data_IF_643697975260
#
_entry.id   IF_643697975260
#
_cell.length_a   1.000
_cell.length_b   1.000
_cell.length_c   1.000
_cell.angle_alpha   90.00
_cell.angle_beta   90.00
_cell.angle_gamma   90.00
#
_symmetry.space_group_name_H-M   'P 1'
#
loop_
_entity.id
_entity.type
_entity.pdbx_description
1 polymer ?
#
# COMPACT_ATOMS: atom_id res chain seq x y z
N UNK A 1 26.50 31.09 40.12
CA UNK A 1 27.75 29.95 40.31
C UNK A 1 28.88 30.92 40.99
N UNK A 2 28.91 32.23 40.25
CA UNK A 2 30.21 32.95 41.06
C UNK A 2 29.95 33.20 42.66
N UNK A 3 28.92 33.20 43.34
CA UNK A 3 28.81 33.71 44.69
C UNK A 3 28.34 32.02 45.27
N UNK A 4 28.36 31.24 44.61
CA UNK A 4 28.57 29.88 45.69
C UNK A 4 29.73 29.83 47.09
N UNK A 5 29.89 29.75 47.94
CA UNK A 5 30.38 29.60 48.95
C UNK A 5 30.70 28.56 49.51
N UNK A 6 31.97 27.76 49.79
CA UNK A 6 32.47 26.71 50.00
C UNK A 6 33.20 26.60 51.49
N UNK A 7 32.61 26.18 52.30
CA UNK A 7 33.73 26.05 53.61
C UNK A 7 34.62 24.94 53.33
N UNK A 8 36.12 25.86 53.85
CA UNK A 8 37.24 25.67 53.72
C UNK A 8 37.67 24.59 55.61
N UNK A 9 38.65 24.06 55.02
CA UNK A 9 38.63 23.12 56.16
C UNK A 9 38.84 23.77 57.29
N UNK A 10 39.58 25.22 57.63
CA UNK A 10 39.38 25.84 58.96
C UNK A 10 38.51 26.56 59.47
N UNK A 11 36.87 26.36 58.78
CA UNK A 11 35.65 26.27 59.21
C UNK A 11 35.05 27.89 58.11
N UNK A 12 36.73 28.91 57.56
CA UNK A 12 36.30 29.78 57.25
C UNK A 12 35.42 29.60 55.43
N UNK A 13 34.36 30.29 54.86
CA UNK A 13 33.87 30.27 53.81
C UNK A 13 34.18 31.02 52.66
N UNK A 14 34.76 30.54 51.44
CA UNK A 14 35.73 30.70 50.51
C UNK A 14 34.89 30.86 49.47
N UNK A 15 34.89 31.79 48.23
CA UNK A 15 33.86 31.93 47.02
C UNK A 15 34.67 31.10 46.26
N UNK A 16 33.86 30.29 45.73
CA UNK A 16 34.79 29.50 44.37
C UNK A 16 35.14 29.93 43.01
N UNK A 17 35.04 30.71 43.02
CA UNK A 17 35.61 32.05 42.05
C UNK A 17 36.95 31.88 42.41
N UNK A 18 37.56 31.89 44.04
CA UNK A 18 38.71 32.50 43.78
C UNK A 18 40.07 31.03 43.88
N UNK A 19 39.23 29.88 43.11
CA UNK A 19 39.40 28.71 43.30
C UNK A 19 39.88 28.34 41.69
N UNK A 20 39.64 28.65 40.79
CA UNK A 20 39.65 28.36 39.38
C UNK A 20 38.70 29.60 38.57
N UNK A 21 38.70 29.36 37.03
CA UNK A 21 38.38 29.89 36.08
C UNK A 21 37.08 29.22 35.48
N UNK A 22 36.46 29.88 35.18
CA UNK A 22 34.58 29.12 34.51
C UNK A 22 35.11 29.61 33.11
N UNK A 23 35.12 28.18 32.77
CA UNK A 23 35.15 28.27 30.85
C UNK A 23 34.00 27.58 30.51
N UNK A 24 33.09 28.32 29.67
CA UNK A 24 31.77 27.43 28.77
C UNK A 24 32.18 26.32 27.95
N UNK A 25 32.44 25.35 28.13
CA UNK A 25 32.26 24.45 27.52
C UNK A 25 31.19 23.62 26.74
N UNK A 26 30.80 23.47 25.46
CA UNK A 26 29.96 22.90 25.16
C UNK A 26 30.06 21.38 25.85
N UNK A 27 28.44 21.01 26.05
CA UNK A 27 28.60 19.74 26.77
C UNK A 27 28.45 18.67 25.54
N UNK A 28 29.33 17.56 25.58
CA UNK A 28 29.25 16.55 24.90
C UNK A 28 27.84 16.05 25.05
N UNK A 29 26.96 15.44 23.52
CA UNK A 29 25.95 14.83 23.41
C UNK A 29 25.94 13.68 23.46
N UNK A 30 25.02 13.09 23.92
CA UNK A 30 24.24 11.36 24.43
C UNK A 30 25.03 11.08 23.13
N UNK A 31 26.14 9.57 22.63
CA UNK A 31 25.95 9.08 21.15
C UNK A 31 25.19 7.88 21.74
N UNK A 32 24.01 7.64 21.00
CA UNK A 32 22.98 6.76 20.73
C UNK A 32 23.86 5.64 20.05
N UNK A 33 23.35 4.38 20.61
CA UNK A 33 24.10 3.33 20.03
C UNK A 33 23.13 2.16 19.14
N UNK A 34 23.10 1.61 18.66
CA UNK A 34 22.75 0.74 17.93
C UNK A 34 23.67 -0.56 17.29
N UNK A 35 23.14 -1.69 18.07
CA UNK A 35 23.84 -2.93 17.67
C UNK A 35 25.49 -2.91 17.80
N UNK A 36 26.01 -2.37 19.16
CA UNK A 36 27.02 -1.76 18.99
C UNK A 36 27.81 -0.74 18.09
N UNK A 37 27.02 0.15 17.23
CA UNK A 37 27.54 0.87 16.17
C UNK A 37 26.87 2.67 16.74
N UNK A 38 27.82 3.54 16.91
CA UNK A 38 27.02 4.73 17.30
C UNK A 38 25.93 5.41 16.14
N UNK A 39 25.22 5.83 16.08
CA UNK A 39 23.79 6.22 15.47
C UNK A 39 23.48 7.49 15.50
N UNK A 40 23.22 8.28 14.64
CA UNK A 40 22.47 9.65 14.79
C UNK A 40 20.58 9.57 14.28
N UNK A 41 19.88 9.93 15.05
CA UNK A 41 18.65 9.76 14.78
C UNK A 41 18.32 10.91 13.90
N UNK A 42 17.89 11.22 12.62
CA UNK A 42 17.50 12.44 11.90
C UNK A 42 15.64 11.93 11.29
N UNK A 43 14.85 12.78 12.18
CA UNK A 43 13.49 12.62 12.10
C UNK A 43 12.86 13.74 11.16
N UNK A 44 11.56 13.20 10.29
CA UNK A 44 11.75 14.11 9.19
C UNK A 44 9.69 13.45 9.28
N UNK A 45 9.01 14.88 9.28
CA UNK A 45 7.58 14.17 9.18
C UNK A 45 7.18 14.74 7.70
N UNK A 46 6.32 13.75 7.32
CA UNK A 46 5.95 13.51 5.62
C UNK A 46 4.27 14.31 5.32
N UNK A 47 4.22 15.36 4.94
CA UNK A 47 2.92 15.80 4.37
C UNK A 47 2.45 16.06 3.38
N UNK A 48 1.04 15.55 3.14
CA UNK A 48 0.41 15.75 1.71
C UNK A 48 1.37 14.66 0.60
N UNK A 49 2.01 14.11 1.21
CA UNK A 49 2.55 12.54 0.48
C UNK A 49 2.68 11.37 1.45
N UNK A 50 2.86 10.09 0.71
CA UNK A 50 2.82 8.98 1.11
C UNK A 50 4.13 8.87 1.91
N UNK A 51 4.60 8.33 3.07
CA UNK A 51 5.58 8.39 3.56
C UNK A 51 7.29 7.79 2.53
N UNK A 52 6.39 6.43 2.09
CA UNK A 52 6.82 5.69 0.98
C UNK A 52 7.96 6.82 -0.07
N UNK A 53 6.47 7.70 -0.76
CA UNK A 53 7.46 8.42 -1.59
C UNK A 53 8.64 9.39 -1.40
N UNK A 54 7.93 10.19 -0.31
CA UNK A 54 8.90 11.04 0.51
C UNK A 54 10.47 10.26 0.98
N UNK A 55 10.80 9.14 1.00
CA UNK A 55 12.01 8.04 1.45
C UNK A 55 12.55 8.06 -0.28
N UNK A 56 11.74 7.69 -0.87
CA UNK A 56 11.96 7.25 -2.49
C UNK A 56 12.65 8.27 -2.93
N UNK A 57 12.22 9.67 -2.89
CA UNK A 57 12.20 10.76 -3.49
C UNK A 57 13.90 11.19 -2.49
N UNK A 58 13.76 11.14 -1.38
CA UNK A 58 15.15 11.38 -0.30
C UNK A 58 16.07 10.62 -1.10
N UNK A 59 16.28 9.29 -1.68
CA UNK A 59 16.76 8.27 -1.71
C UNK A 59 17.31 8.19 -3.36
N UNK A 60 16.78 8.99 -4.38
CA UNK A 60 17.07 9.27 -5.51
C UNK A 60 17.68 10.12 -5.78
N UNK A 61 17.96 11.41 -4.81
CA UNK A 61 18.69 12.21 -4.86
C UNK A 61 20.19 11.83 -3.94
N UNK A 62 20.44 10.90 -3.43
CA UNK A 62 21.71 10.68 -2.66
C UNK A 62 22.73 9.77 -3.80
N UNK A 63 23.97 10.56 -3.55
CA UNK A 63 25.13 10.18 -4.23
C UNK A 63 26.38 9.65 -3.55
N UNK A 64 26.89 8.29 -3.48
CA UNK A 64 27.94 8.13 -2.75
C UNK A 64 29.34 8.71 -2.73
N UNK A 65 29.43 9.69 -3.85
CA UNK A 65 30.84 10.25 -3.58
C UNK A 65 30.66 11.90 -2.79
N UNK A 66 31.06 12.20 -1.90
CA UNK A 66 30.83 13.19 -1.14
C UNK A 66 31.26 14.60 -1.62
N UNK A 67 29.93 15.46 -2.07
CA UNK A 67 29.77 16.45 -2.87
C UNK A 67 30.71 17.59 -2.00
N UNK A 68 31.80 18.34 -2.10
CA UNK A 68 32.03 19.48 -1.85
C UNK A 68 31.00 20.72 -1.85
N UNK A 69 30.74 21.18 -0.46
CA UNK A 69 29.55 22.14 -0.22
C UNK A 69 30.10 23.32 -0.96
N UNK A 70 29.52 23.28 -2.55
CA UNK A 70 29.69 24.36 -3.38
C UNK A 70 29.15 25.30 -2.84
N UNK A 71 30.30 26.50 -1.92
CA UNK A 71 29.67 27.94 -1.57
C UNK A 71 28.59 28.38 -2.83
N UNK A 72 27.45 28.42 -2.47
CA UNK A 72 26.63 28.98 -3.23
C UNK A 72 25.68 28.50 -4.55
N UNK A 73 25.50 27.24 -4.56
CA UNK A 73 24.56 26.52 -5.36
C UNK A 73 23.55 27.06 -4.83
N UNK A 74 22.82 27.83 -5.76
CA UNK A 74 21.41 28.58 -5.89
C UNK A 74 20.77 27.18 -6.27
N UNK A 75 20.57 25.86 -6.35
CA UNK A 75 19.82 25.28 -7.01
C UNK A 75 18.64 24.97 -6.63
N UNK A 76 17.51 25.37 -7.18
CA UNK A 76 15.89 25.59 -6.73
C UNK A 76 15.50 24.10 -6.67
N UNK A 77 14.71 23.55 -5.84
CA UNK A 77 14.39 22.32 -5.85
C UNK A 77 13.22 21.84 -6.84
N UNK A 78 13.17 20.80 -7.46
CA UNK A 78 12.47 20.42 -8.68
C UNK A 78 11.10 20.55 -7.86
N UNK A 79 9.91 20.94 -8.45
CA UNK A 79 8.72 21.41 -7.40
C UNK A 79 7.99 20.00 -7.57
N UNK A 80 7.35 19.83 -6.16
CA UNK A 80 6.72 18.41 -5.62
C UNK A 80 5.75 17.89 -6.74
N UNK A 81 5.02 18.72 -7.48
CA UNK A 81 3.98 18.47 -8.15
C UNK A 81 4.80 17.42 -9.77
N UNK A 82 5.51 18.02 -9.83
CA UNK A 82 6.28 17.75 -11.21
C UNK A 82 6.93 16.40 -11.09
N UNK A 83 7.01 15.65 -9.37
CA UNK A 83 7.89 14.21 -9.78
C UNK A 83 7.23 13.23 -9.51
N UNK A 84 6.99 12.70 -9.97
CA UNK A 84 6.57 11.46 -10.20
C UNK A 84 7.38 9.87 -10.52
N UNK A 85 6.84 8.83 -10.10
CA UNK A 85 7.75 7.19 -9.73
C UNK A 85 8.55 7.48 -10.72
N UNK A 86 8.52 7.97 -12.18
CA UNK A 86 9.13 7.62 -13.12
C UNK A 86 10.39 8.43 -13.47
N UNK A 87 10.29 9.96 -12.39
CA UNK A 87 10.99 11.00 -12.32
C UNK A 87 11.07 11.82 -11.12
N UNK A 88 11.45 10.82 -9.96
CA UNK A 88 11.80 10.86 -8.60
C UNK A 88 13.04 11.73 -8.41
N UNK A 89 13.03 12.42 -6.94
CA UNK A 89 13.98 13.58 -6.54
C UNK A 89 13.45 14.59 -6.62
N UNK A 90 14.23 15.57 -6.06
CA UNK A 90 14.66 16.98 -6.53
C UNK A 90 15.23 17.66 -6.81
N UNK A 91 16.18 17.04 -7.38
CA UNK A 91 17.10 17.24 -8.27
C UNK A 91 18.31 17.96 -7.35
N UNK A 92 18.33 17.90 -6.19
CA UNK A 92 19.43 18.31 -5.12
C UNK A 92 19.76 17.10 -4.86
N UNK A 93 21.13 16.58 -5.54
CA UNK A 93 22.01 15.93 -4.97
C UNK A 93 22.79 16.05 -3.74
N UNK A 94 22.54 14.87 -2.53
CA UNK A 94 22.69 14.65 -0.94
C UNK A 94 23.94 14.09 -1.22
N UNK A 95 25.00 13.88 -0.46
CA UNK A 95 25.89 13.12 0.17
C UNK A 95 26.44 12.42 1.85
N UNK A 96 26.99 11.88 2.17
CA UNK A 96 27.72 12.00 3.65
C UNK A 96 28.85 11.46 3.36
N UNK A 97 29.75 11.92 4.31
CA UNK A 97 31.17 11.36 4.50
C UNK A 97 31.68 10.27 4.70
N UNK A 98 32.59 9.85 3.82
CA UNK A 98 32.61 8.17 3.65
C UNK A 98 32.96 7.67 5.18
N UNK A 99 32.46 6.30 5.26
CA UNK A 99 32.30 5.66 6.45
C UNK A 99 30.81 5.89 6.94
N UNK A 100 30.10 6.73 6.76
CA UNK A 100 28.55 6.92 7.38
C UNK A 100 27.91 6.12 6.46
N UNK A 101 27.02 5.41 6.83
CA UNK A 101 25.87 4.75 6.17
C UNK A 101 24.62 5.05 6.57
N UNK A 102 23.86 5.77 5.64
CA UNK A 102 22.32 6.40 5.89
C UNK A 102 21.60 4.78 5.72
N UNK A 103 20.70 4.87 6.67
CA UNK A 103 20.07 3.52 6.78
C UNK A 103 18.04 3.85 6.55
N UNK A 104 18.01 4.03 5.65
CA UNK A 104 15.96 4.21 5.73
C UNK A 104 15.08 3.38 6.06
N UNK A 105 16.16 1.84 5.79
CA UNK A 105 15.23 0.99 6.08
C UNK A 105 15.73 -0.27 7.34
N UNK A 106 16.16 0.30 8.44
CA UNK A 106 16.71 -0.11 9.27
C UNK A 106 16.05 -0.38 10.65
N UNK A 107 15.12 1.23 10.84
CA UNK A 107 14.03 1.63 11.86
C UNK A 107 12.77 2.64 10.97
N UNK A 108 11.72 2.99 11.42
CA UNK A 108 10.62 3.52 11.05
C UNK A 108 9.73 2.96 10.53
N UNK A 109 8.65 3.86 9.75
CA UNK A 109 8.15 3.51 8.57
C UNK A 109 8.26 2.34 7.85
N UNK A 110 8.89 3.16 6.85
CA UNK A 110 9.45 2.42 5.44
C UNK A 110 9.70 0.78 5.77
N UNK A 111 10.36 0.36 6.85
CA UNK A 111 10.55 -0.51 6.94
C UNK A 111 9.46 -1.73 7.34
N UNK A 112 8.59 -0.77 7.94
CA UNK A 112 7.04 -2.04 8.12
C UNK A 112 6.71 -1.84 7.53
N UNK A 113 6.45 -0.91 6.37
CA UNK A 113 5.55 -0.95 5.25
C UNK A 113 6.57 -1.86 4.06
N UNK A 114 7.45 -1.82 3.87
CA UNK A 114 7.83 -2.94 2.96
C UNK A 114 7.62 -4.43 3.76
N UNK A 115 8.13 -5.22 4.90
CA UNK A 115 7.76 -6.44 5.59
C UNK A 115 6.09 -6.18 5.44
N UNK A 116 4.97 -5.60 6.20
CA UNK A 116 4.05 -5.75 5.62
C UNK A 116 3.06 -6.07 4.52
N UNK A 117 3.96 -5.12 3.26
CA UNK A 117 3.69 -5.22 2.10
C UNK A 117 3.96 -6.44 1.23
N UNK A 118 4.97 -6.77 1.75
CA UNK A 118 5.87 -8.15 1.00
C UNK A 118 5.10 -9.39 1.87
N UNK A 119 4.37 -9.11 2.97
CA UNK A 119 4.38 -10.40 3.67
C UNK A 119 2.59 -10.82 2.94
N UNK A 120 1.84 -9.63 3.11
CA UNK A 120 0.27 -9.57 2.32
C UNK A 120 0.70 -9.67 1.15
N UNK A 121 1.43 -9.35 0.13
CA UNK A 121 1.20 -10.08 -0.74
C UNK A 121 2.02 -11.61 -1.15
N UNK A 122 2.35 -12.30 -0.25
CA UNK A 122 2.84 -13.45 0.10
C UNK A 122 1.82 -13.62 0.43
N UNK A 123 0.85 -13.68 1.21
CA UNK A 123 -0.38 -14.30 1.61
C UNK A 123 -1.59 -13.95 0.41
N UNK A 124 -1.64 -12.78 -0.37
CA UNK A 124 -2.54 -13.44 -1.49
C UNK A 124 -2.26 -13.93 -2.40
N UNK A 125 -0.81 -14.44 -2.85
CA UNK A 125 -0.63 -15.59 -4.05
C UNK A 125 -0.62 -16.64 -2.87
N UNK A 126 -0.61 -16.79 -1.77
CA UNK A 126 -0.53 -18.28 -1.26
C UNK A 126 -2.37 -18.51 -1.15
N UNK A 127 -3.50 -17.64 -0.81
CA UNK A 127 -4.64 -17.60 -0.97
C UNK A 127 -5.12 -17.60 -2.73
N UNK A 128 -4.38 -17.25 -3.26
CA UNK A 128 -4.87 -17.37 -4.58
C UNK A 128 -4.84 -19.17 -5.35
N UNK A 129 -3.30 -19.18 -4.86
CA UNK A 129 -3.36 -21.27 -5.00
C UNK A 129 -4.51 -21.72 -4.24
N UNK A 130 -4.61 -21.35 -3.15
CA UNK A 130 -5.36 -22.62 -2.27
C UNK A 130 -6.68 -22.26 -2.88
N UNK A 131 -7.66 -21.00 -3.64
CA UNK A 131 -8.51 -20.87 -4.02
C UNK A 131 -8.46 -22.03 -5.34
N UNK A 132 -7.62 -21.77 -6.01
CA UNK A 132 -7.21 -22.70 -7.14
C UNK A 132 -7.35 -24.20 -7.02
N UNK A 133 -6.37 -24.52 -5.93
CA UNK A 133 -6.75 -26.22 -5.51
C UNK A 133 -8.50 -26.53 -5.02
N UNK A 134 -8.92 -25.06 -4.38
CA UNK A 134 -10.14 -26.03 -4.00
C UNK A 134 -11.72 -25.89 -5.09
N UNK A 135 -10.93 -24.98 -6.16
CA UNK A 135 -12.05 -24.67 -7.14
C UNK A 135 -11.95 -25.87 -8.20
N UNK A 136 -10.79 -26.48 -8.27
CA UNK A 136 -10.13 -27.63 -9.04
C UNK A 136 -10.80 -28.74 -8.68
N UNK A 137 -10.95 -28.90 -7.06
CA UNK A 137 -11.61 -30.15 -6.73
C UNK A 137 -12.80 -29.84 -6.43
N UNK A 138 -13.51 -28.79 -6.62
CA UNK A 138 -14.80 -28.92 -6.57
C UNK A 138 -15.46 -28.72 -8.33
N UNK A 139 -14.84 -28.11 -9.23
CA UNK A 139 -15.32 -28.39 -10.61
C UNK A 139 -14.86 -29.52 -11.12
N UNK A 140 -13.80 -30.26 -10.62
CA UNK A 140 -13.22 -31.35 -11.39
C UNK A 140 -12.72 -30.99 -13.02
N UNK A 141 -12.47 -29.59 -12.74
CA UNK A 141 -11.48 -29.41 -14.35
C UNK A 141 -10.63 -28.31 -14.05
N UNK A 142 -9.77 -28.46 -14.79
CA UNK A 142 -7.91 -27.10 -14.89
C UNK A 142 -8.18 -26.04 -15.20
N UNK A 143 -9.01 -26.11 -16.29
CA UNK A 143 -9.76 -24.81 -17.36
C UNK A 143 -10.66 -23.91 -16.46
N UNK A 144 -12.16 -24.27 -15.95
CA UNK A 144 -12.89 -23.97 -15.26
C UNK A 144 -12.71 -22.99 -14.12
N UNK A 145 -11.18 -23.08 -13.30
CA UNK A 145 -10.74 -22.34 -12.26
C UNK A 145 -10.24 -21.15 -12.64
N UNK A 146 -9.46 -21.31 -13.56
CA UNK A 146 -8.27 -20.36 -14.08
C UNK A 146 -9.66 -19.02 -14.72
N UNK A 147 -10.40 -19.41 -15.61
CA UNK A 147 -11.74 -18.64 -15.81
C UNK A 147 -12.64 -17.97 -15.05
N UNK A 148 -12.88 -18.21 -13.73
CA UNK A 148 -13.17 -18.11 -12.34
C UNK A 148 -11.84 -16.91 -12.11
N UNK A 149 -10.76 -17.76 -11.61
CA UNK A 149 -9.84 -16.38 -11.11
C UNK A 149 -9.42 -15.49 -11.91
N UNK A 150 -9.75 -15.17 -13.65
CA UNK A 150 -10.13 -14.32 -14.05
C UNK A 150 -10.29 -12.77 -13.69
N UNK A 151 -11.65 -12.82 -12.54
CA UNK A 151 -12.36 -12.25 -12.20
C UNK A 151 -11.10 -11.51 -10.98
N UNK A 152 -10.30 -11.58 -10.77
CA UNK A 152 -9.22 -11.62 -9.64
C UNK A 152 -8.32 -9.99 -10.28
N UNK A 153 -8.15 -10.81 -11.36
CA UNK A 153 -7.28 -9.40 -11.79
C UNK A 153 -8.22 -7.65 -12.34
N UNK A 154 -9.04 -8.42 -12.46
CA UNK A 154 -10.20 -7.04 -12.95
C UNK A 154 -10.64 -6.59 -11.92
N UNK A 155 -10.34 -6.98 -10.66
CA UNK A 155 -10.36 -6.66 -9.13
C UNK A 155 -9.63 -5.33 -9.13
N UNK A 156 -8.50 -5.60 -9.13
CA UNK A 156 -7.25 -4.74 -9.07
C UNK A 156 -7.51 -3.44 -10.23
N UNK A 157 -7.92 -3.54 -11.10
CA UNK A 157 -8.48 -2.86 -12.11
C UNK A 157 -9.64 -1.66 -11.94
N UNK A 158 -10.41 -2.20 -11.15
CA UNK A 158 -11.68 -1.84 -10.25
C UNK A 158 -10.80 -0.61 -8.93
N UNK A 159 -9.64 -1.17 -8.70
CA UNK A 159 -9.63 -0.63 -6.81
C UNK A 159 -8.42 0.23 -7.42
N UNK A 160 -7.65 0.06 -7.73
CA UNK A 160 -5.91 1.13 -8.38
C UNK A 160 -7.07 2.32 -9.06
N UNK A 161 -7.74 2.27 -10.06
CA UNK A 161 -8.44 3.79 -10.64
C UNK A 161 -9.31 4.28 -9.62
N UNK A 162 -10.06 3.35 -9.22
CA UNK A 162 -11.00 4.33 -7.57
C UNK A 162 -10.66 4.62 -6.85
N UNK A 163 -9.21 4.14 -6.34
CA UNK A 163 -7.99 5.32 -5.21
C UNK A 163 -7.99 6.41 -5.85
N UNK A 164 -7.66 6.35 -7.11
CA UNK A 164 -7.20 7.50 -7.98
C UNK A 164 -8.19 8.67 -8.69
N UNK A 165 -9.38 8.13 -8.34
CA UNK A 165 -10.82 8.42 -8.98
C UNK A 165 -11.41 9.26 -7.79
N UNK A 166 -11.21 8.82 -6.15
CA UNK A 166 -11.92 9.03 -4.90
C UNK A 166 -10.75 10.68 -4.51
N UNK A 167 -8.90 10.20 -4.83
CA UNK A 167 -7.84 11.03 -4.77
C UNK A 167 -8.50 12.34 -5.35
N UNK A 168 -8.98 12.47 -6.26
CA UNK A 168 -9.08 13.15 -7.72
C UNK A 168 -10.40 14.05 -7.05
N UNK A 169 -11.72 13.11 -6.54
CA UNK A 169 -12.74 14.01 -6.37
C UNK A 169 -12.73 14.53 -5.15
N UNK A 170 -12.42 13.47 -4.01
CA UNK A 170 -12.11 13.53 -2.52
C UNK A 170 -11.15 14.67 -1.87
N UNK A 171 -10.30 14.49 -2.67
CA UNK A 171 -8.59 15.02 -2.22
C UNK A 171 -9.26 16.36 -1.01
N UNK A 172 -9.20 16.35 0.27
CA UNK A 172 -9.13 17.23 1.02
C UNK A 172 -8.14 17.68 1.25
N UNK A 173 -7.81 18.95 1.48
CA UNK A 173 -6.49 20.03 1.37
C UNK A 173 -6.91 20.19 2.74
N UNK A 174 -5.82 19.79 4.00
CA UNK A 174 -5.44 20.51 5.27
C UNK A 174 -4.58 21.25 5.49
N UNK A 175 -4.96 22.80 5.64
CA UNK A 175 -4.52 23.44 5.71
C UNK A 175 -3.35 23.74 4.15
N UNK A 176 -2.39 23.96 3.98
CA UNK A 176 -1.75 23.53 2.39
C UNK A 176 -1.16 22.43 2.27
N UNK A 177 -1.47 21.78 2.56
CA UNK A 177 -0.98 20.31 2.31
C UNK A 177 -2.41 19.36 1.82
N UNK A 178 -1.99 18.37 0.38
CA UNK A 178 -3.04 16.96 0.28
C UNK A 178 -3.44 16.39 1.65
N UNK A 179 -4.51 15.62 1.51
CA UNK A 179 -4.90 14.52 2.45
C UNK A 179 -5.69 13.61 1.55
N UNK A 180 -4.80 12.74 0.82
CA UNK A 180 -5.70 12.14 0.06
C UNK A 180 -5.69 10.77 0.83
N UNK A 181 -6.97 9.80 0.73
CA UNK A 181 -6.64 8.50 1.07
C UNK A 181 -5.39 7.30 0.27
N UNK A 182 -4.90 6.74 0.98
CA UNK A 182 -3.81 5.86 1.14
C UNK A 182 -4.32 4.50 0.83
N UNK A 183 -3.16 4.14 -0.28
CA UNK A 183 -3.62 2.77 -0.61
C UNK A 183 -2.45 2.11 0.24
N UNK A 184 -3.03 1.56 1.19
CA UNK A 184 -2.56 1.32 2.71
C UNK A 184 -2.35 -0.48 2.63
N UNK A 185 -1.83 -0.88 4.22
CA UNK A 185 -2.26 -2.58 3.99
C UNK A 185 -3.02 -3.20 4.38
N UNK A 186 -4.11 -1.92 5.06
CA UNK A 186 -5.81 -2.47 5.66
C UNK A 186 -5.81 -2.08 3.73
N UNK A 187 -6.09 -1.89 2.79
CA UNK A 187 -6.38 -1.59 1.24
C UNK A 187 -6.04 -3.24 0.61
N UNK A 188 -4.92 -3.43 1.11
CA UNK A 188 -4.50 -4.59 0.86
C UNK A 188 -4.92 -5.99 1.15
N UNK A 189 -5.26 -5.94 2.78
CA UNK A 189 -6.39 -7.12 3.42
C UNK A 189 -8.26 -7.15 2.73
N UNK A 190 -8.01 -5.83 2.20
CA UNK A 190 -9.49 -5.46 1.04
C UNK A 190 -9.55 -6.27 0.15
N UNK A 191 -8.40 -6.38 -0.97
CA UNK A 191 -8.27 -6.77 -1.86
C UNK A 191 -8.23 -8.38 -1.96
N UNK A 192 -7.37 -9.05 -0.47
CA UNK A 192 -7.95 -10.67 -0.52
C UNK A 192 -9.09 -11.08 0.16
N UNK A 193 -9.85 -9.82 0.63
CA UNK A 193 -10.96 -10.43 0.91
C UNK A 193 -12.22 -10.34 -0.42
N UNK A 194 -11.77 -8.93 -1.43
CA UNK A 194 -12.54 -9.30 -2.91
C UNK A 194 -12.40 -10.50 -3.78
N UNK A 195 -10.69 -11.09 -3.33
CA UNK A 195 -10.98 -12.02 -4.22
C UNK A 195 -11.43 -13.49 -4.49
N UNK A 196 -11.88 -13.34 -2.82
CA UNK A 196 -12.57 -14.35 -2.05
C UNK A 196 -14.39 -14.02 -2.76
N UNK A 197 -14.70 -12.69 -2.43
CA UNK A 197 -16.00 -12.24 -2.48
C UNK A 197 -16.66 -12.87 -4.25
N UNK A 198 -15.34 -12.21 -5.09
CA UNK A 198 -15.30 -12.32 -6.57
C UNK A 198 -15.53 -13.97 -7.30
N UNK A 199 -14.72 -14.25 -6.17
CA UNK A 199 -14.72 -16.16 -6.84
C UNK A 199 -15.60 -16.90 -6.74
N UNK A 200 -16.42 -16.33 -5.22
CA UNK A 200 -17.26 -17.12 -4.90
C UNK A 200 -18.77 -16.73 -5.86
N UNK A 201 -19.05 -15.32 -6.41
CA UNK A 201 -19.83 -15.48 -7.63
C UNK A 201 -19.52 -15.72 -8.84
N UNK A 202 -18.69 -15.86 -9.31
CA UNK A 202 -18.29 -16.32 -10.14
C UNK A 202 -18.20 -17.81 -10.45
N UNK A 203 -17.76 -19.02 -9.51
CA UNK A 203 -18.06 -20.06 -9.87
C UNK A 203 -19.28 -20.47 -9.41
N UNK A 204 -20.24 -19.68 -8.98
CA UNK A 204 -21.45 -19.86 -8.87
C UNK A 204 -22.17 -20.05 -10.35
N UNK A 205 -21.93 -18.82 -10.97
CA UNK A 205 -22.28 -19.01 -13.01
C UNK A 205 -21.92 -19.45 -13.24
N UNK A 206 -20.49 -19.96 -13.11
CA UNK A 206 -20.28 -21.20 -14.13
C UNK A 206 -20.38 -22.54 -14.02
N UNK A 207 -21.27 -22.29 -12.45
CA UNK A 207 -21.49 -24.08 -12.68
C UNK A 207 -22.88 -24.23 -12.71
N UNK A 208 -23.93 -23.04 -12.70
CA UNK A 208 -25.12 -23.12 -13.28
C UNK A 208 -24.62 -23.28 -14.85
N UNK A 209 -24.15 -22.58 -15.48
CA UNK A 209 -24.01 -22.80 -17.16
C UNK A 209 -23.82 -23.74 -17.50
N UNK A 210 -22.32 -24.56 -16.61
CA UNK A 210 -22.61 -26.10 -16.58
C UNK A 210 -23.45 -26.67 -16.68
N UNK A 211 -24.28 -26.88 -15.58
CA UNK A 211 -25.44 -27.20 -15.29
C UNK A 211 -26.55 -27.71 -16.31
N UNK A 212 -26.95 -26.31 -16.86
CA UNK A 212 -27.66 -25.88 -18.00
C UNK A 212 -27.37 -26.51 -19.47
N UNK A 213 -25.90 -26.48 -19.56
CA UNK A 213 -25.19 -27.27 -20.91
C UNK A 213 -25.40 -28.74 -20.35
N UNK A 214 -25.01 -29.29 -19.22
CA UNK A 214 -25.59 -30.75 -18.97
C UNK A 214 -27.27 -31.24 -18.82
N UNK A 215 -27.99 -30.14 -19.04
CA UNK A 215 -29.77 -30.33 -19.07
C UNK A 215 -29.60 -30.47 -21.00
N UNK A 216 -28.76 -30.29 -21.75
CA UNK A 216 -28.71 -30.46 -23.26
C UNK A 216 -29.13 -28.81 -23.30
N UNK A 217 -29.10 -27.80 -23.15
CA UNK A 217 -29.18 -26.44 -23.77
C UNK A 217 -27.95 -25.80 -24.63
N UNK A 218 -27.95 -25.49 -25.57
CA UNK A 218 -27.14 -24.80 -26.39
C UNK A 218 -25.87 -23.85 -25.59
N UNK A 219 -24.75 -23.88 -25.88
CA UNK A 219 -24.02 -22.95 -24.95
C UNK A 219 -24.75 -21.56 -24.66
N UNK A 220 -25.20 -21.04 -25.96
CA UNK A 220 -25.86 -18.95 -25.63
C UNK A 220 -26.96 -19.01 -24.92
N UNK A 221 -27.66 -20.11 -24.78
CA UNK A 221 -28.97 -19.84 -23.79
C UNK A 221 -28.53 -20.85 -22.85
N UNK A 222 -28.03 -21.32 -22.60
CA UNK A 222 -27.29 -21.67 -21.24
C UNK A 222 -26.78 -21.01 -20.36
N UNK A 223 -25.54 -19.72 -21.25
CA UNK A 223 -25.31 -18.37 -20.56
C UNK A 223 -26.38 -17.33 -20.78
N UNK A 224 -27.28 -17.52 -21.13
CA UNK A 224 -27.79 -16.09 -20.80
C UNK A 224 -28.74 -16.36 -20.28
N UNK A 225 -29.42 -17.24 -19.71
CA UNK A 225 -30.51 -18.02 -18.63
C UNK A 225 -29.76 -18.24 -17.27
N UNK A 226 -28.28 -18.39 -17.38
CA UNK A 226 -27.48 -18.22 -16.19
C UNK A 226 -27.42 -16.78 -15.46
N UNK A 227 -27.00 -16.09 -16.46
CA UNK A 227 -26.81 -14.63 -16.18
C UNK A 227 -28.34 -14.03 -15.59
N UNK A 228 -29.41 -14.17 -16.14
CA UNK A 228 -30.86 -13.87 -15.50
C UNK A 228 -31.17 -14.10 -14.50
N UNK A 229 -30.74 -15.47 -14.17
CA UNK A 229 -30.88 -15.72 -12.96
C UNK A 229 -30.19 -15.30 -11.81
N UNK A 230 -29.11 -14.86 -12.31
CA UNK A 230 -28.18 -14.79 -10.92
C UNK A 230 -27.71 -13.87 -10.91
N UNK A 231 -28.27 -12.89 -12.08
CA UNK A 231 -27.92 -11.49 -11.28
C UNK A 231 -28.79 -10.48 -10.57
N UNK A 232 -29.65 -11.10 -9.70
CA UNK A 232 -30.55 -10.31 -8.55
C UNK A 232 -29.88 -10.75 -7.74
N UNK A 233 -29.36 -12.37 -7.59
CA UNK A 233 -28.37 -12.67 -5.84
C UNK A 233 -26.77 -11.97 -6.04
N UNK A 234 -26.47 -11.94 -7.26
CA UNK A 234 -25.27 -11.18 -7.57
C UNK A 234 -25.34 -9.40 -6.71
N UNK A 235 -26.34 -9.31 -7.69
CA UNK A 235 -26.59 -7.52 -7.30
C UNK A 235 -27.08 -7.39 -5.68
N UNK A 236 -27.32 -8.36 -5.23
CA UNK A 236 -27.58 -8.16 -3.31
C UNK A 236 -27.17 -8.20 -2.66
N UNK A 237 -25.54 -9.71 -2.87
CA UNK A 237 -24.47 -9.55 -2.12
C UNK A 237 -23.47 -8.72 -2.42
N UNK A 238 -23.69 -8.50 -3.55
CA UNK A 238 -22.69 -7.31 -3.94
C UNK A 238 -22.93 -5.77 -3.10
N UNK A 239 -24.21 -5.51 -3.13
CA UNK A 239 -24.96 -4.30 -2.79
C UNK A 239 -24.50 -4.51 -1.11
N UNK A 240 -25.03 -5.49 -0.75
CA UNK A 240 -24.78 -5.67 1.01
C UNK A 240 -23.88 -5.32 1.18
N UNK A 241 -22.40 -5.70 0.66
CA UNK A 241 -21.02 -6.37 1.04
C UNK A 241 -20.56 -4.94 0.92
N UNK A 242 -21.03 -3.51 -0.50
CA UNK A 242 -21.36 -2.09 -0.57
C UNK A 242 -21.29 -1.21 0.48
N UNK A 243 -22.80 -1.57 1.15
CA UNK A 243 -23.62 -1.34 2.29
C UNK A 243 -22.82 -1.21 3.50
N UNK A 244 -22.39 -2.22 3.87
CA UNK A 244 -21.43 -2.59 4.94
C UNK A 244 -20.31 -2.27 5.02
N UNK A 245 -19.59 -1.98 3.80
CA UNK A 245 -18.16 -1.12 3.43
C UNK A 245 -18.04 0.40 3.92
N UNK A 246 -18.92 0.96 3.82
CA UNK A 246 -19.45 2.69 3.92
C UNK A 246 -19.51 2.95 5.61
N UNK A 247 -19.57 2.50 7.09
CA UNK A 247 -18.88 2.68 7.82
C UNK A 247 -17.59 2.74 8.24
N UNK A 248 -16.76 1.90 7.14
CA UNK A 248 -15.02 1.68 7.79
C UNK A 248 -14.63 2.47 7.16
N UNK A 249 -15.40 3.31 5.90
CA UNK A 249 -14.48 4.21 5.40
C UNK A 249 -14.63 5.75 6.29
N UNK A 250 -15.23 5.67 6.73
CA UNK A 250 -14.88 6.94 7.97
C UNK A 250 -14.36 7.14 9.00
N UNK A 251 -13.45 5.33 8.72
CA UNK A 251 -11.97 4.86 9.99
C UNK A 251 -11.32 5.23 9.21
N UNK A 252 -10.61 6.21 10.18
CA UNK A 252 -8.94 6.85 9.47
C UNK A 252 -7.92 5.92 9.29
N UNK A 253 -7.95 4.41 10.17
CA UNK A 253 -7.48 3.66 10.04
C UNK A 253 -7.34 2.31 9.12
N UNK A 254 -9.03 2.44 8.79
CA UNK A 254 -9.78 0.85 7.96
C UNK A 254 -9.48 1.33 6.71
N UNK A 255 -9.63 3.15 6.21
CA UNK A 255 -10.69 4.09 5.19
C UNK A 255 -10.04 3.02 4.17
N UNK A 256 -8.74 2.47 4.18
CA UNK A 256 -7.81 2.17 3.08
C UNK A 256 -9.22 0.46 2.92
N UNK A 257 -9.21 -0.01 3.83
CA UNK A 257 -9.71 -1.27 3.40
C UNK A 257 -11.27 -0.86 2.84
N UNK A 258 -11.82 -0.24 3.37
CA UNK A 258 -13.56 -0.25 2.92
C UNK A 258 -13.59 0.60 1.87
N UNK A 259 -12.52 1.53 1.11
CA UNK A 259 -12.65 1.88 -0.64
C UNK A 259 -12.12 0.98 -1.31
N UNK A 260 -11.16 0.05 -0.78
CA UNK A 260 -10.92 -1.10 -1.71
C UNK A 260 -12.02 -1.63 -1.70
N UNK A 261 -12.85 -2.62 -1.02
CA UNK A 261 -14.04 -2.99 -1.17
C UNK A 261 -15.15 -2.54 -1.66
N UNK A 262 -15.72 -1.47 -1.76
CA UNK A 262 -16.40 -0.28 -2.42
C UNK A 262 -16.10 -0.61 -3.74
N UNK A 263 -14.69 0.18 -4.30
CA UNK A 263 -14.70 0.14 -5.78
C UNK A 263 -14.02 -1.26 -6.49
N UNK A 264 -13.31 -2.02 -5.52
CA UNK A 264 -13.06 -3.23 -5.93
C UNK A 264 -14.60 -4.48 -6.23
N UNK A 265 -15.90 -4.15 -5.31
CA UNK A 265 -16.96 -4.74 -6.17
C UNK A 265 -18.15 -4.13 -6.59
N UNK A 266 -17.65 -2.78 -7.11
CA UNK A 266 -18.41 -2.23 -8.01
C UNK A 266 -17.60 -2.76 -9.51
N UNK A 267 -16.27 -2.06 -9.14
CA UNK A 267 -16.15 -2.96 -10.80
C UNK A 267 -15.99 -4.24 -10.69
N UNK A 268 -15.71 -5.03 -9.98
CA UNK A 268 -15.36 -6.58 -10.11
C UNK A 268 -16.86 -6.87 -10.55
N UNK A 269 -18.24 -6.84 -10.28
CA UNK A 269 -19.30 -6.91 -10.10
C UNK A 269 -19.84 -6.61 -11.69
N UNK A 270 -19.52 -5.31 -12.52
CA UNK A 270 -19.66 -5.14 -13.61
C UNK A 270 -18.87 -6.06 -14.33
N UNK A 271 -17.54 -6.26 -14.38
CA UNK A 271 -16.81 -7.20 -15.01
C UNK A 271 -16.76 -8.44 -15.02
N UNK A 272 -17.23 -8.97 -13.98
CA UNK A 272 -17.57 -10.40 -13.74
C UNK A 272 -18.72 -11.00 -14.64
N UNK A 273 -19.69 -10.12 -14.75
CA UNK A 273 -21.51 -9.83 -15.50
C UNK A 273 -21.35 -10.05 -17.21
N UNK A 274 -20.03 -9.19 -17.35
CA UNK A 274 -19.44 -9.29 -18.53
C UNK A 274 -18.18 -10.50 -19.36
N UNK A 275 -17.32 -10.33 -18.72
CA UNK A 275 -15.69 -10.95 -18.93
C UNK A 275 -15.86 -12.82 -18.48
N UNK A 276 -16.67 -13.06 -17.47
CA UNK A 276 -16.84 -14.41 -17.43
C UNK A 276 -17.90 -14.85 -18.24
N UNK A 277 -19.04 -14.63 -19.23
CA UNK A 277 -19.50 -15.23 -19.89
C UNK A 277 -18.81 -15.22 -21.19
N UNK A 278 -17.93 -13.98 -21.78
CA UNK A 278 -17.29 -14.20 -22.48
C UNK A 278 -16.19 -15.25 -22.92
N UNK A 279 -15.33 -15.11 -21.53
CA UNK A 279 -14.45 -15.76 -21.61
C UNK A 279 -14.67 -17.89 -21.53
N UNK A 280 -16.05 -17.66 -20.62
CA UNK A 280 -16.31 -19.02 -20.74
C UNK A 280 -16.84 -19.91 -22.42
N UNK A 281 -17.18 -18.94 -22.68
CA UNK A 281 -17.64 -18.84 -24.32
C UNK A 281 -16.84 -19.15 -24.92
N UNK A 282 -15.57 -18.54 -25.46
CA UNK A 282 -14.45 -18.51 -26.11
C UNK A 282 -13.80 -19.90 -26.01
N UNK A 283 -13.66 -20.13 -24.43
CA UNK A 283 -13.20 -21.38 -23.87
C UNK A 283 -13.65 -22.73 -24.79
N UNK A 284 -15.55 -22.90 -24.31
CA UNK A 284 -16.06 -23.72 -25.26
C UNK A 284 -15.94 -23.88 -26.55
N UNK A 285 -16.17 -22.60 -27.53
CA UNK A 285 -16.34 -22.33 -29.06
C UNK A 285 -14.82 -22.66 -29.75
N UNK A 286 -13.69 -22.59 -28.68
CA UNK A 286 -12.49 -23.23 -29.30
C UNK A 286 -11.74 -24.75 -29.23
N UNK A 287 -12.50 -25.17 -28.54
CA UNK A 287 -12.82 -26.40 -28.56
C UNK A 287 -13.77 -27.21 -29.42
N UNK A 288 -15.05 -26.67 -29.88
CA UNK A 288 -15.79 -27.49 -31.00
C UNK A 288 -15.40 -26.95 -32.25
N UNK A 289 -14.19 -25.67 -32.41
CA UNK A 289 -13.35 -25.60 -33.79
C UNK A 289 -11.92 -26.91 -33.93
N UNK A 290 -12.18 -27.14 -32.48
CA UNK A 290 -10.55 -28.30 -32.93
C UNK A 290 -10.97 -30.00 -33.09
N UNK A 291 -12.44 -30.39 -32.75
CA UNK A 291 -12.44 -31.62 -33.16
C UNK A 291 -13.56 -31.59 -34.49
#
# INVERSE_FOLDING_TARGET
LIQLHVKGATGALIALAELGTWENQPVDQTIYHKNLKPVVYVFAECAGRPPAECIVDVQADQVFEPIQPSAGATSTPRPVHSRTYFTNGSGLAWSVPKGIDVIFSGEGEWKITLDVFRDLGLAFAAAMLMIYVILVAQTGSFALPIVVMMAIPLTVIGVMPGFWLLNAINGSVVGSYADPVYFTATAMIGMIALAGIVTRDSIILVDFIELAIRHGRPLFDAILESRVVRLRPILLTAGAALLSSLPITLDPIFSGLGWSLIFGLIASTAFTLFVIPVSYWLLKAGKEHAT
#
